data_IF_508770672312
#
_entry.id   IF_508770672312
#
_cell.length_a   1.000
_cell.length_b   1.000
_cell.length_c   1.000
_cell.angle_alpha   90.00
_cell.angle_beta   90.00
_cell.angle_gamma   90.00
#
_symmetry.space_group_name_H-M   'P 1'
#
loop_
_entity.id
_entity.type
_entity.pdbx_description
1 polymer ?
#
# COMPACT_ATOMS: atom_id res chain seq x y z
N UNK A 1 14.64 23.39 -32.21
CA UNK A 1 13.51 23.48 -31.65
C UNK A 1 12.82 24.31 -31.99
N UNK A 2 12.08 24.29 -32.82
CA UNK A 2 10.52 25.01 -33.70
C UNK A 2 9.82 25.89 -32.60
N UNK A 3 9.66 26.92 -32.06
CA UNK A 3 8.35 27.51 -31.08
C UNK A 3 7.69 27.89 -32.17
N UNK A 4 6.90 26.98 -32.67
CA UNK A 4 5.86 27.28 -33.53
C UNK A 4 4.88 28.40 -32.75
N UNK A 5 5.27 29.78 -33.05
CA UNK A 5 4.61 30.44 -32.61
C UNK A 5 3.02 31.10 -32.91
N UNK A 6 1.90 30.04 -32.72
CA UNK A 6 0.64 30.17 -33.39
C UNK A 6 -0.24 30.69 -32.23
N UNK A 7 -1.13 31.45 -31.68
CA UNK A 7 -1.76 31.69 -30.30
C UNK A 7 -2.45 30.76 -30.29
N UNK A 8 -1.74 29.98 -28.82
CA UNK A 8 -2.86 28.98 -28.34
C UNK A 8 -3.89 29.34 -28.03
N UNK A 9 -5.26 28.17 -28.56
CA UNK A 9 -6.42 28.25 -28.53
C UNK A 9 -6.85 27.80 -27.24
N UNK A 10 -7.53 28.71 -26.40
CA UNK A 10 -7.93 27.90 -24.71
C UNK A 10 -8.75 26.45 -24.83
N UNK A 11 -9.24 25.86 -25.96
CA UNK A 11 -9.61 24.71 -26.30
C UNK A 11 -8.33 23.51 -26.96
N UNK A 12 -7.38 24.21 -27.27
CA UNK A 12 -5.93 23.44 -27.47
C UNK A 12 -5.62 22.70 -25.94
N UNK A 13 -5.19 24.33 -24.90
CA UNK A 13 -4.72 24.31 -23.95
C UNK A 13 -5.42 23.08 -22.76
N UNK A 14 -6.97 23.02 -23.18
CA UNK A 14 -7.82 22.68 -22.16
C UNK A 14 -7.92 21.01 -22.92
N UNK A 15 -7.71 20.85 -23.98
CA UNK A 15 -7.71 19.42 -24.64
C UNK A 15 -6.13 18.44 -23.88
N UNK A 16 -4.90 19.39 -24.14
CA UNK A 16 -3.55 18.87 -23.82
C UNK A 16 -3.50 18.82 -22.13
N UNK A 17 -4.46 19.16 -21.41
CA UNK A 17 -4.56 19.11 -20.19
C UNK A 17 -5.30 17.52 -19.39
N UNK A 18 -6.30 18.02 -20.37
CA UNK A 18 -7.19 16.96 -20.49
C UNK A 18 -6.22 15.30 -21.01
N UNK A 19 -5.76 15.36 -22.07
CA UNK A 19 -4.65 14.20 -22.61
C UNK A 19 -3.51 13.70 -21.39
N UNK A 20 -2.64 14.86 -21.09
CA UNK A 20 -1.96 14.89 -19.58
C UNK A 20 -2.54 13.91 -19.00
N UNK A 21 -3.68 14.09 -17.80
CA UNK A 21 -4.34 13.45 -16.99
C UNK A 21 -4.79 12.25 -17.39
N UNK A 22 -5.28 12.06 -18.57
CA UNK A 22 -5.59 10.67 -18.60
C UNK A 22 -4.51 9.67 -19.10
N UNK A 23 -3.30 10.12 -19.12
CA UNK A 23 -2.07 9.66 -19.67
C UNK A 23 -1.57 9.10 -18.30
N UNK A 24 -1.25 10.24 -17.65
CA UNK A 24 -1.19 9.76 -16.19
C UNK A 24 -2.31 8.46 -15.49
N UNK A 25 -3.39 8.94 -15.22
CA UNK A 25 -3.73 8.13 -14.87
C UNK A 25 -4.00 6.64 -15.66
N UNK A 26 -3.66 6.52 -16.91
CA UNK A 26 -2.99 4.92 -17.44
C UNK A 26 -1.82 4.78 -16.69
N UNK A 27 -1.40 5.76 -16.44
CA UNK A 27 0.08 4.68 -16.06
C UNK A 27 0.16 4.31 -14.72
N UNK A 28 -0.58 5.39 -14.06
CA UNK A 28 -0.88 5.32 -12.24
C UNK A 28 -1.62 3.51 -12.29
N UNK A 29 -3.12 3.31 -12.90
CA UNK A 29 -3.65 2.04 -12.63
C UNK A 29 -3.99 1.46 -14.02
N UNK A 30 -3.01 0.95 -14.36
CA UNK A 30 -2.66 -0.20 -15.79
C UNK A 30 -4.04 -1.07 -15.84
N UNK A 31 -4.40 -1.28 -14.71
CA UNK A 31 -5.56 -2.81 -14.47
C UNK A 31 -6.91 -2.07 -14.84
N UNK A 32 -7.18 -0.89 -14.97
CA UNK A 32 -8.69 0.01 -15.19
C UNK A 32 -8.59 0.10 -16.35
N UNK A 33 -9.44 -0.47 -17.75
CA UNK A 33 -9.18 -0.73 -18.33
C UNK A 33 -10.65 0.59 -19.11
N UNK A 34 -10.26 1.60 -20.04
CA UNK A 34 -11.47 2.44 -20.32
C UNK A 34 -11.47 3.17 -19.90
N UNK A 35 -10.20 4.28 -19.03
CA UNK A 35 -10.40 5.49 -18.65
C UNK A 35 -10.74 6.65 -19.18
N UNK A 36 -11.72 7.45 -19.68
CA UNK A 36 -11.62 8.51 -20.44
C UNK A 36 -10.75 9.63 -20.77
N UNK A 37 -10.93 10.09 -21.50
CA UNK A 37 -10.34 11.54 -21.56
C UNK A 37 -10.21 12.75 -21.51
N UNK A 38 -11.42 12.72 -21.32
CA UNK A 38 -12.57 13.99 -20.70
C UNK A 38 -12.47 14.25 -19.27
N UNK A 39 -11.72 15.33 -18.45
CA UNK A 39 -11.89 15.45 -17.38
C UNK A 39 -13.04 15.14 -16.54
N UNK A 40 -14.30 15.66 -17.17
CA UNK A 40 -15.16 15.32 -16.13
C UNK A 40 -15.95 13.96 -15.92
N UNK A 41 -15.25 13.16 -17.33
CA UNK A 41 -16.04 11.92 -17.21
C UNK A 41 -14.60 11.05 -16.40
N UNK A 42 -13.62 11.63 -16.55
CA UNK A 42 -12.19 10.84 -15.52
C UNK A 42 -13.01 10.91 -14.27
N UNK A 43 -13.16 12.13 -14.11
CA UNK A 43 -14.17 12.35 -12.50
C UNK A 43 -15.24 11.67 -11.95
N UNK A 44 -15.81 11.13 -13.03
CA UNK A 44 -17.27 10.98 -12.78
C UNK A 44 -16.80 8.99 -13.04
N UNK A 45 -15.46 8.75 -13.69
CA UNK A 45 -15.45 7.36 -13.40
C UNK A 45 -14.51 6.76 -12.79
N UNK A 46 -13.72 7.85 -11.59
CA UNK A 46 -13.12 7.30 -10.63
C UNK A 46 -13.83 7.63 -9.50
N UNK A 47 -14.74 8.48 -9.52
CA UNK A 47 -15.71 8.33 -7.89
C UNK A 47 -16.62 7.48 -8.26
N UNK A 48 -16.97 6.61 -9.04
CA UNK A 48 -17.73 5.54 -9.17
C UNK A 48 -17.15 4.20 -9.06
N UNK A 49 -15.63 4.43 -9.46
CA UNK A 49 -14.64 3.17 -9.21
C UNK A 49 -14.56 2.42 -7.58
N UNK A 50 -15.55 1.52 -7.89
CA UNK A 50 -15.10 0.36 -6.27
C UNK A 50 -14.18 -0.59 -6.77
N UNK A 51 -12.55 -0.45 -5.60
CA UNK A 51 -11.81 -1.45 -5.84
C UNK A 51 -12.06 -2.56 -5.45
N UNK A 52 -11.42 -4.07 -5.87
CA UNK A 52 -11.92 -5.26 -5.54
C UNK A 52 -11.11 -4.93 -4.17
N UNK A 53 -11.62 -5.19 -2.93
CA UNK A 53 -10.70 -5.77 -2.04
C UNK A 53 -10.66 -7.29 -1.33
N UNK A 54 -9.58 -7.76 -1.60
CA UNK A 54 -9.70 -8.85 -1.15
C UNK A 54 -9.04 -9.03 0.17
N UNK A 55 -10.38 -9.39 1.18
CA UNK A 55 -9.97 -9.79 2.65
C UNK A 55 -9.73 -11.58 2.65
N UNK A 56 -8.63 -11.90 2.78
CA UNK A 56 -8.19 -13.46 2.81
C UNK A 56 -8.19 -12.96 5.02
N UNK A 57 -8.90 -14.17 5.48
CA UNK A 57 -8.77 -14.51 7.06
C UNK A 57 -7.74 -15.07 7.20
N UNK A 58 -6.22 -14.65 7.83
CA UNK A 58 -5.55 -15.45 8.13
C UNK A 58 -5.79 -15.87 9.78
N UNK A 59 -5.85 -17.15 9.90
CA UNK A 59 -6.55 -17.44 10.92
C UNK A 59 -5.25 -18.42 11.68
N UNK A 60 -5.00 -18.31 12.19
CA UNK A 60 -3.86 -18.76 13.61
C UNK A 60 -4.20 -20.47 13.20
N UNK A 61 -3.24 -21.25 12.68
CA UNK A 61 -3.11 -22.90 12.79
C UNK A 61 -2.30 -23.45 13.82
N UNK A 62 -2.40 -24.30 14.09
CA UNK A 62 -1.48 -25.25 15.28
C UNK A 62 -0.15 -25.73 14.64
N UNK A 63 1.09 -25.45 14.45
CA UNK A 63 2.11 -25.59 13.72
C UNK A 63 1.92 -27.72 13.47
N UNK A 64 2.39 -28.31 12.97
CA UNK A 64 2.48 -29.94 12.50
C UNK A 64 3.27 -30.30 13.93
N UNK A 65 2.79 -31.92 14.18
CA UNK A 65 3.61 -32.20 14.98
C UNK A 65 4.75 -32.25 15.39
N UNK A 66 5.13 -32.22 17.08
CA UNK A 66 6.88 -31.31 17.28
C UNK A 66 7.27 -30.71 16.83
N UNK A 67 6.54 -29.52 16.32
CA UNK A 67 7.06 -28.32 15.66
C UNK A 67 6.23 -26.95 16.42
N UNK A 68 7.79 -26.16 16.52
CA UNK A 68 7.22 -25.23 17.49
C UNK A 68 7.33 -24.01 16.49
N UNK A 69 6.04 -23.06 17.15
CA UNK A 69 5.79 -21.34 16.35
C UNK A 69 6.67 -20.13 16.83
N UNK A 70 7.29 -19.74 16.04
CA UNK A 70 8.11 -18.93 16.75
C UNK A 70 7.15 -17.58 16.45
N UNK A 71 6.66 -16.64 17.22
CA UNK A 71 6.33 -15.47 16.61
C UNK A 71 6.53 -14.14 17.28
N UNK A 72 6.90 -12.89 17.00
CA UNK A 72 7.47 -11.63 16.87
C UNK A 72 7.31 -10.67 16.81
N UNK A 73 7.40 -9.84 17.61
CA UNK A 73 6.78 -8.43 17.62
C UNK A 73 7.62 -7.37 17.75
N UNK A 74 7.72 -5.88 17.46
CA UNK A 74 8.69 -5.01 17.36
C UNK A 74 7.50 -3.98 17.79
N UNK A 75 7.73 -2.83 18.76
CA UNK A 75 6.81 -1.99 19.15
C UNK A 75 8.16 -0.86 19.22
N UNK A 76 8.08 0.74 18.44
CA UNK A 76 8.79 1.59 18.59
C UNK A 76 8.16 3.41 18.58
N UNK A 77 8.26 4.13 19.46
CA UNK A 77 7.42 5.21 19.30
C UNK A 77 8.40 6.74 18.98
N UNK A 78 8.72 6.27 17.39
CA UNK A 78 8.98 7.12 16.66
C UNK A 78 9.90 6.77 15.70
N UNK A 79 9.95 7.41 14.74
CA UNK A 79 11.49 6.82 13.54
C UNK A 79 12.09 8.32 13.39
N UNK A 80 13.44 8.03 14.36
CA UNK A 80 13.93 6.91 15.28
C UNK A 80 13.28 8.04 16.47
N UNK A 81 13.07 6.67 17.50
CA UNK A 81 12.25 6.74 19.04
C UNK A 81 12.81 5.24 19.42
N UNK A 82 12.21 5.31 21.45
CA UNK A 82 12.59 4.22 22.03
C UNK A 82 11.68 2.77 21.45
N UNK A 83 12.46 1.77 20.93
CA UNK A 83 11.70 0.55 20.58
C UNK A 83 12.67 -0.58 21.61
N UNK A 84 11.44 -1.56 21.05
CA UNK A 84 11.63 -2.67 22.07
C UNK A 84 10.54 -4.05 21.38
N UNK A 85 11.46 -5.10 21.18
CA UNK A 85 10.64 -6.43 21.19
C UNK A 85 10.05 -7.05 21.82
N UNK A 86 8.93 -8.27 21.63
CA UNK A 86 8.50 -9.58 22.07
C UNK A 86 8.58 -10.41 20.99
N UNK A 87 8.69 -11.49 21.95
CA UNK A 87 8.71 -13.14 20.85
C UNK A 87 8.14 -13.65 22.12
N UNK A 88 7.23 -14.93 21.56
CA UNK A 88 6.85 -15.79 21.95
C UNK A 88 6.82 -17.42 21.40
N UNK A 89 7.54 -18.32 21.68
CA UNK A 89 7.09 -19.75 21.06
C UNK A 89 6.20 -20.89 21.96
N UNK A 90 5.23 -21.51 20.95
CA UNK A 90 4.46 -22.48 20.96
C UNK A 90 4.64 -23.71 20.62
N UNK A 91 4.00 -24.54 21.38
CA UNK A 91 4.65 -26.34 20.45
C UNK A 91 3.21 -26.41 19.48
N UNK A 92 3.16 -27.39 18.90
CA UNK A 92 2.19 -28.08 18.21
C UNK A 92 0.93 -28.43 18.81
N UNK A 93 0.73 -28.45 20.26
CA UNK A 93 -0.27 -28.52 21.36
C UNK A 93 -1.01 -26.63 21.20
N UNK A 94 0.01 -25.93 21.10
CA UNK A 94 -0.51 -24.83 21.05
C UNK A 94 -0.15 -23.78 22.33
N UNK A 95 0.63 -25.01 23.56
CA UNK A 95 0.86 -24.44 24.66
C UNK A 95 2.25 -23.47 24.28
N UNK A 96 2.34 -22.60 25.67
CA UNK A 96 3.36 -21.38 25.66
C UNK A 96 4.39 -22.10 26.18
N UNK A 97 5.80 -22.40 25.50
CA UNK A 97 7.00 -22.70 25.96
C UNK A 97 8.13 -22.01 26.38
N UNK A 98 7.94 -20.60 25.75
CA UNK A 98 8.78 -19.43 26.11
C UNK A 98 8.61 -17.96 25.46
N UNK A 99 8.90 -16.97 26.28
CA UNK A 99 8.48 -15.86 25.96
C UNK A 99 9.43 -14.79 26.54
N UNK A 100 9.90 -13.82 25.89
CA UNK A 100 10.65 -12.83 26.13
C UNK A 100 10.11 -11.61 25.13
N UNK A 101 10.53 -10.20 26.43
CA UNK A 101 10.77 -9.16 25.63
C UNK A 101 11.34 -8.33 26.43
N UNK A 102 12.14 -7.43 25.33
CA UNK A 102 13.41 -6.49 25.89
C UNK A 102 12.95 -5.50 24.93
N UNK A 103 14.00 -4.23 25.44
CA UNK A 103 14.06 -2.91 25.02
C UNK A 103 15.46 -2.68 24.41
N UNK A 104 15.42 -1.89 22.62
CA UNK A 104 16.68 -2.14 21.98
C UNK A 104 17.14 -1.07 21.86
N UNK A 105 16.68 0.30 22.81
CA UNK A 105 16.99 1.30 22.84
C UNK A 105 16.02 2.17 21.68
N UNK A 106 16.65 3.36 21.23
CA UNK A 106 16.55 4.07 20.46
C UNK A 106 16.74 3.74 19.46
N UNK A 107 15.74 3.51 17.89
CA UNK A 107 15.94 2.68 16.58
C UNK A 107 15.27 3.18 15.68
N UNK A 108 15.00 3.14 14.48
CA UNK A 108 14.43 3.77 13.31
C UNK A 108 13.67 2.26 12.88
N UNK A 109 12.19 2.42 12.97
CA UNK A 109 11.46 1.66 13.03
C UNK A 109 11.71 0.55 11.66
N UNK A 110 11.70 -0.71 12.29
CA UNK A 110 11.74 -1.62 10.92
C UNK A 110 10.36 -2.22 10.20
#
# INVERSE_FOLDING_TARGET
>A
MKHGGGAVSFYRVVHEVNKTLHYLARVRYPWLSNIPLLWPEIVRYFEGYKPYVVTKRITWKLPYERWYKFNTDDASRGNPGPSSYGLCVRNDTGDLQFAKAEEIGTSTNM
#
